data_IF_827708229899
#
_entry.id   IF_827708229899
#
_cell.length_a   1.000
_cell.length_b   1.000
_cell.length_c   1.000
_cell.angle_alpha   90.00
_cell.angle_beta   90.00
_cell.angle_gamma   90.00
#
_symmetry.space_group_name_H-M   'P 1'
#
loop_
_entity.id
_entity.type
_entity.pdbx_description
1 polymer ?
#
# COMPACT_ATOMS: atom_id res chain seq x y z
N UNK A 1 -4.38 18.47 13.75
CA UNK A 1 -3.28 17.28 12.57
C UNK A 1 -2.27 18.27 12.22
N UNK A 2 -0.97 18.08 11.83
CA UNK A 2 -0.18 19.06 11.53
C UNK A 2 -0.53 18.73 9.73
N UNK A 3 -0.52 20.14 9.13
CA UNK A 3 -0.42 19.65 7.49
C UNK A 3 0.21 18.64 7.04
N UNK A 4 1.86 18.49 7.53
CA UNK A 4 2.57 17.40 6.73
C UNK A 4 1.89 16.07 6.97
N UNK A 5 1.15 15.86 8.35
CA UNK A 5 0.70 14.63 8.55
C UNK A 5 -0.87 14.27 7.47
N UNK A 6 -1.54 14.97 7.38
CA UNK A 6 -2.38 15.27 6.47
C UNK A 6 -2.27 14.97 5.02
N UNK A 7 -1.15 15.90 4.54
CA UNK A 7 -0.48 15.33 3.22
C UNK A 7 0.01 14.21 3.41
N UNK A 8 0.50 13.55 3.93
CA UNK A 8 1.12 12.06 4.05
C UNK A 8 -0.20 10.90 3.94
N UNK A 9 -1.16 11.26 4.81
CA UNK A 9 -2.74 10.03 4.66
C UNK A 9 -3.35 10.46 3.36
N UNK A 10 -3.32 11.52 3.04
CA UNK A 10 -3.94 12.13 1.21
C UNK A 10 -3.01 11.53 0.57
N UNK A 11 -1.69 11.69 0.47
CA UNK A 11 -0.92 10.47 -0.47
C UNK A 11 -0.93 9.43 -0.34
N UNK A 12 -0.71 8.87 0.37
CA UNK A 12 -1.10 7.21 1.02
C UNK A 12 -2.35 6.70 0.37
N UNK A 13 -3.29 7.29 1.11
CA UNK A 13 -4.54 7.05 0.52
C UNK A 13 -4.98 7.12 -0.65
N UNK A 14 -4.83 7.82 -1.44
CA UNK A 14 -4.87 8.06 -2.76
C UNK A 14 -3.81 7.89 -3.90
N UNK A 15 -2.66 7.02 -3.33
CA UNK A 15 -2.08 5.89 -4.14
C UNK A 15 -2.44 4.96 -3.76
N UNK A 16 -2.54 4.55 -2.58
CA UNK A 16 -3.41 2.86 -2.75
C UNK A 16 -4.77 2.62 -3.69
N UNK A 17 -5.43 3.59 -3.23
CA UNK A 17 -7.03 3.71 -4.47
C UNK A 17 -6.51 3.72 -5.63
N UNK A 18 -5.63 4.64 -5.75
CA UNK A 18 -5.23 4.52 -7.54
C UNK A 18 -4.44 3.07 -8.20
N UNK A 19 -3.55 2.63 -7.13
CA UNK A 19 -3.13 1.52 -7.75
C UNK A 19 -4.42 0.28 -7.63
N UNK A 20 -5.14 -0.07 -6.66
CA UNK A 20 -6.04 -0.86 -6.62
C UNK A 20 -7.33 -0.99 -7.46
N UNK A 21 -8.18 0.31 -7.63
CA UNK A 21 -9.18 0.38 -8.18
C UNK A 21 -9.12 1.16 -10.09
N UNK A 22 -7.68 1.79 -10.15
CA UNK A 22 -7.73 2.24 -11.42
C UNK A 22 -6.63 1.11 -11.98
N UNK A 23 -5.44 1.69 -11.43
CA UNK A 23 -4.41 0.70 -12.24
C UNK A 23 -3.96 -1.15 -12.07
N UNK A 24 -5.04 -1.34 -11.42
CA UNK A 24 -5.25 -3.00 -10.85
C UNK A 24 -4.61 -4.18 -12.22
N UNK A 25 -5.19 -3.19 -13.73
CA UNK A 25 -5.22 -3.96 -14.64
C UNK A 25 -4.42 -3.51 -15.25
N UNK A 26 -3.48 -2.58 -15.30
CA UNK A 26 -2.50 -1.88 -16.35
C UNK A 26 -1.07 -2.49 -15.73
N UNK A 27 -0.05 -2.24 -17.18
CA UNK A 27 1.00 -2.50 -16.74
C UNK A 27 2.09 -1.38 -16.92
N UNK A 28 2.77 -1.94 -15.36
CA UNK A 28 3.42 -0.44 -14.94
C UNK A 28 5.00 -1.28 -14.73
N UNK A 29 6.17 -0.34 -14.94
CA UNK A 29 7.37 -0.75 -15.02
C UNK A 29 7.58 -1.29 -12.74
N UNK A 30 6.52 -1.09 -12.15
CA UNK A 30 6.61 -1.36 -10.77
C UNK A 30 6.02 -3.19 -10.48
N UNK A 31 5.44 -3.76 -11.64
CA UNK A 31 4.65 -4.74 -11.12
C UNK A 31 5.58 -6.01 -11.12
N UNK A 32 5.25 -6.81 -10.01
CA UNK A 32 6.24 -7.60 -9.82
C UNK A 32 6.64 -8.98 -10.59
N UNK A 33 8.25 -9.30 -10.91
CA UNK A 33 8.78 -10.17 -12.11
C UNK A 33 8.04 -9.92 -13.17
N UNK A 34 7.57 -10.66 -14.12
CA UNK A 34 7.01 -10.18 -15.86
C UNK A 34 5.66 -9.94 -15.62
N UNK A 35 5.03 -9.74 -14.45
CA UNK A 35 3.23 -8.99 -14.48
C UNK A 35 2.97 -8.06 -15.25
N UNK A 36 2.01 -8.24 -15.90
CA UNK A 36 1.42 -6.95 -16.68
C UNK A 36 0.07 -6.23 -16.27
N UNK A 37 -0.18 -7.59 -15.01
CA UNK A 37 -1.52 -6.68 -13.94
C UNK A 37 -1.09 -7.69 -12.14
N UNK A 38 -2.17 -7.09 -11.92
CA UNK A 38 -2.07 -7.15 -10.00
C UNK A 38 -2.69 -8.84 -10.46
N UNK A 39 -3.03 -9.53 -11.38
CA UNK A 39 -3.65 -11.12 -10.96
C UNK A 39 -2.37 -11.99 -11.41
N UNK A 40 -1.33 -11.69 -12.31
CA UNK A 40 -0.32 -12.15 -12.99
C UNK A 40 1.01 -11.77 -11.74
N UNK A 41 0.78 -10.49 -10.96
CA UNK A 41 1.64 -10.42 -9.84
C UNK A 41 1.91 -11.13 -9.29
N UNK A 42 0.38 -11.46 -8.57
CA UNK A 42 0.39 -12.44 -7.56
C UNK A 42 0.36 -14.32 -7.85
N UNK A 43 0.29 -14.33 -8.42
CA UNK A 43 0.87 -15.75 -9.39
C UNK A 43 1.72 -15.63 -9.53
N UNK A 44 2.99 -14.33 -9.93
CA UNK A 44 4.41 -14.62 -9.94
C UNK A 44 4.82 -15.08 -8.15
N UNK A 45 4.07 -13.98 -7.63
CA UNK A 45 4.16 -14.28 -5.99
C UNK A 45 4.07 -16.20 -5.60
N UNK A 46 3.63 -16.61 -6.49
CA UNK A 46 2.63 -18.25 -6.00
C UNK A 46 2.12 -17.99 -4.86
N UNK A 47 0.74 -17.27 -5.36
CA UNK A 47 -0.21 -16.71 -4.08
C UNK A 47 -1.53 -16.70 -4.58
N UNK A 48 -2.55 -17.58 -4.56
CA UNK A 48 -3.72 -17.72 -5.19
C UNK A 48 -4.36 -16.51 -5.35
N UNK A 49 -5.10 -16.03 -6.12
CA UNK A 49 -6.37 -14.82 -6.43
C UNK A 49 -6.89 -14.30 -5.30
N UNK A 50 -7.43 -15.44 -4.79
CA UNK A 50 -7.97 -15.12 -3.70
C UNK A 50 -7.64 -14.19 -2.37
N UNK A 51 -6.22 -15.04 -2.28
CA UNK A 51 -5.18 -13.23 -1.86
C UNK A 51 -5.15 -12.60 -2.05
N UNK A 52 -4.86 -11.79 -3.36
CA UNK A 52 -4.91 -10.74 -3.79
C UNK A 52 -6.50 -9.89 -3.90
N UNK A 53 -7.30 -10.69 -3.28
CA UNK A 53 -8.55 -9.68 -3.19
C UNK A 53 -8.67 -9.50 -1.47
N UNK A 54 -8.04 -10.65 -1.51
CA UNK A 54 -8.29 -9.88 0.26
C UNK A 54 -6.79 -8.85 0.54
N UNK A 55 -5.61 -8.76 -0.19
CA UNK A 55 -5.04 -7.58 0.18
C UNK A 55 -5.65 -6.32 -1.09
N UNK A 56 -6.61 -6.55 -1.83
CA UNK A 56 -7.37 -5.28 -2.51
C UNK A 56 -8.15 -5.14 -1.19
N UNK A 57 -8.87 -5.69 -0.63
CA UNK A 57 -9.72 -5.17 0.60
C UNK A 57 -9.10 -4.76 1.60
N UNK A 58 -7.59 -4.77 1.82
CA UNK A 58 -7.61 -4.10 3.10
C UNK A 58 -6.73 -3.42 3.05
N UNK A 59 -5.94 -3.01 1.06
CA UNK A 59 -5.95 -1.84 1.30
C UNK A 59 -6.44 -0.50 0.58
N UNK A 60 -8.10 -1.00 0.70
CA UNK A 60 -8.92 -0.16 0.22
C UNK A 60 -9.77 0.29 1.50
N UNK A 61 -9.56 -0.43 2.61
CA UNK A 61 -10.03 -0.42 3.90
C UNK A 61 -8.99 0.66 4.64
N UNK A 62 -8.31 0.34 4.46
CA UNK A 62 -6.98 1.71 5.01
C UNK A 62 -6.46 2.51 4.50
N UNK A 63 -7.07 2.62 3.15
CA UNK A 63 -7.09 4.21 2.45
C UNK A 63 -8.29 4.75 3.05
N UNK A 64 -9.48 4.16 2.64
CA UNK A 64 -10.72 5.12 3.96
C UNK A 64 -10.37 5.36 5.20
N UNK A 65 -9.98 4.11 5.70
CA UNK A 65 -9.77 4.44 7.05
C UNK A 65 -8.91 5.71 7.20
N UNK A 66 -7.84 5.78 6.88
CA UNK A 66 -6.83 7.09 6.47
C UNK A 66 -7.54 8.66 6.19
N UNK A 67 -8.31 8.27 5.00
CA UNK A 67 -8.86 9.92 4.65
C UNK A 67 -10.04 10.00 5.67
N UNK A 68 -10.61 9.16 6.39
CA UNK A 68 -11.89 9.01 7.46
C UNK A 68 -10.75 9.65 8.83
N UNK A 69 -9.31 9.37 9.05
CA UNK A 69 -9.02 9.94 9.69
C UNK A 69 -8.85 11.36 10.33
N UNK A 70 -8.75 12.08 8.98
CA UNK A 70 -8.53 13.65 8.82
C UNK A 70 -9.92 14.10 9.93
N UNK A 71 -10.86 13.66 9.77
CA UNK A 71 -11.90 14.31 10.56
C UNK A 71 -12.04 12.99 12.30
N UNK A 72 -11.99 11.91 11.72
CA UNK A 72 -11.73 10.94 12.85
C UNK A 72 -9.99 10.47 13.52
N UNK A 73 -9.17 11.00 14.00
CA UNK A 73 -7.46 10.65 14.15
C UNK A 73 -8.18 9.40 15.01
N UNK A 74 -8.57 8.63 15.84
CA UNK A 74 -8.58 7.74 16.04
C UNK A 74 -8.47 6.30 15.06
N UNK A 75 -8.71 6.61 14.06
CA UNK A 75 -8.94 5.91 13.13
C UNK A 75 -7.11 5.67 12.32
N UNK A 76 -6.41 6.62 12.60
CA UNK A 76 -5.08 7.08 11.38
C UNK A 76 -4.12 5.92 12.03
N UNK A 77 -4.09 5.78 13.50
CA UNK A 77 -3.02 4.41 14.08
C UNK A 77 -3.10 3.28 13.57
N UNK A 78 -4.37 2.47 13.58
CA UNK A 78 -4.33 1.44 13.22
C UNK A 78 -4.88 1.15 11.68
N UNK A 79 -4.74 2.25 10.83
CA UNK A 79 -4.51 2.46 9.67
C UNK A 79 -3.38 2.35 9.30
N UNK A 80 -3.02 3.15 9.70
CA UNK A 80 -1.48 3.62 9.33
C UNK A 80 -0.34 2.11 9.39
N UNK A 81 -0.85 1.51 10.99
CA UNK A 81 -0.23 0.35 10.88
C UNK A 81 -0.55 -0.97 10.12
N UNK A 82 -1.78 -1.00 9.69
CA UNK A 82 -2.29 -1.71 8.72
C UNK A 82 -1.68 -1.66 7.32
N UNK A 83 -1.33 -0.35 7.01
CA UNK A 83 -0.55 -0.39 5.90
C UNK A 83 0.88 -0.60 5.87
N UNK A 84 1.20 -0.21 7.03
CA UNK A 84 2.67 -0.57 7.19
C UNK A 84 3.16 -2.25 7.10
N UNK A 85 2.15 -2.91 7.89
CA UNK A 85 2.21 -4.52 7.46
C UNK A 85 2.15 -5.10 6.13
N UNK A 86 1.18 -4.18 5.85
CA UNK A 86 1.34 -5.11 3.94
C UNK A 86 2.03 -4.43 3.02
N UNK A 87 2.68 -3.28 3.54
CA UNK A 87 3.88 -2.63 2.46
C UNK A 87 5.28 -3.75 3.22
N UNK A 88 5.57 -3.95 3.69
CA UNK A 88 6.22 -5.30 4.54
C UNK A 88 6.16 -6.13 3.74
N UNK A 89 5.33 -6.84 3.79
CA UNK A 89 4.54 -8.05 2.61
C UNK A 89 4.97 -7.87 1.57
N UNK A 90 4.52 -6.45 0.50
CA UNK A 90 5.04 -6.22 -0.49
C UNK A 90 6.12 -6.22 -1.24
N UNK A 91 7.01 -5.46 -0.10
CA UNK A 91 8.37 -5.71 -0.08
C UNK A 91 9.01 -6.96 -0.31
N UNK A 92 8.76 -7.96 0.61
CA UNK A 92 9.33 -9.61 1.10
C UNK A 92 8.61 -10.26 -0.48
N UNK A 93 7.73 -9.93 -1.17
CA UNK A 93 7.37 -10.57 -2.28
C UNK A 93 8.24 -10.46 -3.26
N UNK A 94 8.56 -8.81 -3.79
CA UNK A 94 9.46 -8.23 -4.32
C UNK A 94 10.71 -8.82 -4.26
N UNK A 95 11.24 -9.10 -2.42
CA UNK A 95 12.60 -9.54 -2.35
C UNK A 95 12.40 -11.48 -2.83
N UNK A 96 11.20 -11.71 -2.44
CA UNK A 96 11.12 -13.41 -2.84
C UNK A 96 11.28 -13.82 -4.56
N UNK A 97 10.63 -12.75 -5.59
CA UNK A 97 10.94 -13.41 -7.15
C UNK A 97 11.97 -12.22 -7.38
N UNK A 98 13.21 -11.74 -6.77
CA UNK A 98 14.29 -11.06 -6.62
C UNK A 98 14.16 -10.06 -7.67
N UNK A 99 13.19 -9.24 -7.90
CA UNK A 99 12.96 -8.20 -8.03
C UNK A 99 14.07 -7.33 -8.35
N UNK A 100 14.34 -6.16 -9.43
CA UNK A 100 15.34 -4.82 -9.08
C UNK A 100 14.28 -4.08 -8.48
N UNK A 101 15.02 -3.22 -7.01
CA UNK A 101 14.68 -2.43 -6.54
C UNK A 101 13.92 -1.25 -6.63
N UNK A 102 14.21 -0.79 -8.24
CA UNK A 102 13.18 -0.12 -8.82
C UNK A 102 11.54 -0.76 -8.66
N UNK A 103 11.57 -1.45 -8.74
CA UNK A 103 9.88 -2.54 -8.66
C UNK A 103 9.55 -2.07 -7.14
N UNK A 104 10.21 -1.94 -5.98
CA UNK A 104 9.92 -1.80 -4.81
C UNK A 104 9.44 -0.39 -4.52
N UNK A 105 10.06 0.40 -5.24
CA UNK A 105 9.90 1.79 -5.38
C UNK A 105 8.64 1.95 -4.18
N UNK A 106 7.19 1.83 -4.97
CA UNK A 106 5.96 3.01 -4.77
C UNK A 106 6.16 1.78 -2.72
N UNK A 107 6.12 1.04 -3.07
CA UNK A 107 6.25 0.00 -1.48
C UNK A 107 6.80 0.27 -0.23
N UNK A 108 8.47 1.11 -0.89
CA UNK A 108 9.28 1.58 -0.06
C UNK A 108 8.81 2.85 0.47
N UNK A 109 7.95 3.85 -0.59
CA UNK A 109 7.38 4.84 -0.32
C UNK A 109 6.78 5.17 0.36
N UNK A 110 5.63 4.35 0.85
CA UNK A 110 4.34 4.32 0.75
C UNK A 110 4.47 3.80 2.66
N UNK A 111 5.80 2.55 2.86
CA UNK A 111 5.94 2.06 3.74
C UNK A 111 6.60 3.26 4.44
N UNK A 112 7.84 4.13 3.89
CA UNK A 112 8.23 5.57 4.64
C UNK A 112 7.12 6.30 4.77
N UNK A 113 6.10 6.05 4.07
CA UNK A 113 4.73 7.18 4.65
C UNK A 113 4.03 7.08 5.73
N UNK A 114 3.90 5.37 5.56
CA UNK A 114 3.16 5.50 6.72
C UNK A 114 3.70 5.25 8.06
N UNK A 115 5.00 5.04 8.21
CA UNK A 115 5.42 4.88 9.32
C UNK A 115 6.00 6.44 9.69
N UNK A 116 6.03 7.40 9.14
CA UNK A 116 5.94 9.16 9.98
C UNK A 116 4.33 9.40 10.13
N UNK A 117 3.67 8.61 9.39
CA UNK A 117 2.38 9.18 10.05
C UNK A 117 2.26 8.12 11.41
N UNK A 118 2.50 7.10 11.41
CA UNK A 118 2.31 6.31 12.65
C UNK A 118 3.38 7.02 13.69
N UNK A 119 4.51 7.66 13.59
CA UNK A 119 5.22 8.22 13.92
C UNK A 119 4.97 9.65 15.20
N UNK A 120 4.47 10.27 14.34
CA UNK A 120 3.70 11.38 14.82
C UNK A 120 2.97 11.85 16.10
N UNK A 121 2.22 10.58 16.27
CA UNK A 121 1.75 10.57 17.78
C UNK A 121 0.27 10.86 18.35
N UNK A 122 -0.40 11.30 16.70
CA UNK A 122 -1.60 11.53 16.41
C UNK A 122 -2.50 10.19 17.12
N UNK A 123 -1.69 9.25 17.76
CA UNK A 123 -2.80 8.71 18.74
C UNK A 123 -4.10 8.62 19.50
#
# INVERSE_FOLDING_TARGET
>A
MNILIVACQIIVALGLLNVWLLRRNQSTEYRGGSADNMEQEFATYGLPKRFMWTICCLKIAAAVALLAGIFLPSLVAPAASLVVALMLGALAMHIKVKDPIKKSLPAASVLLLSIIILASGQI
#
